data_IF_993476139501
#
_entry.id   IF_993476139501
#
_cell.length_a   1.000
_cell.length_b   1.000
_cell.length_c   1.000
_cell.angle_alpha   90.00
_cell.angle_beta   90.00
_cell.angle_gamma   90.00
#
_symmetry.space_group_name_H-M   'P 1'
#
loop_
_entity.id
_entity.type
_entity.pdbx_description
1 polymer ?
#
# COMPACT_ATOMS: atom_id res chain seq x y z
N UNK A 1 -6.42 -27.27 3.94
CA UNK A 1 -4.78 -27.35 2.49
C UNK A 1 -4.25 -25.64 3.20
N UNK A 2 -2.88 -26.00 3.54
CA UNK A 2 -2.35 -24.30 3.43
C UNK A 2 -2.72 -23.21 2.28
N UNK A 3 -3.62 -22.48 2.43
CA UNK A 3 -3.84 -21.68 1.64
C UNK A 3 -2.64 -20.95 0.42
N UNK A 4 -3.01 -21.41 -0.86
CA UNK A 4 -1.77 -20.92 -1.77
C UNK A 4 -1.65 -19.49 -2.01
N UNK A 5 -2.27 -18.86 -1.23
CA UNK A 5 -2.24 -16.74 -1.43
C UNK A 5 -0.70 -16.43 -0.87
N UNK A 6 -0.23 -15.69 -1.90
CA UNK A 6 0.96 -15.37 -1.68
C UNK A 6 0.82 -13.94 -1.15
N UNK A 7 0.42 -13.12 -1.39
CA UNK A 7 -0.20 -11.84 -1.42
C UNK A 7 -1.78 -11.45 -1.31
N UNK A 8 -2.20 -10.33 -0.90
CA UNK A 8 -3.87 -9.79 -0.73
C UNK A 8 -3.54 -7.92 -1.67
N UNK A 9 -4.39 -7.98 -2.60
CA UNK A 9 -4.82 -6.52 -3.08
C UNK A 9 -6.18 -6.20 -2.26
N UNK A 10 -6.31 -5.22 -1.47
CA UNK A 10 -7.35 -5.10 -1.28
C UNK A 10 -7.47 -3.66 -1.35
N UNK A 11 -9.28 -3.84 -1.86
CA UNK A 11 -9.23 -2.19 -2.74
C UNK A 11 -10.92 -1.87 -1.16
N UNK A 12 -10.55 -0.47 -0.99
CA UNK A 12 -11.91 0.15 -0.51
C UNK A 12 -12.85 0.49 -1.44
N UNK A 13 -13.80 -0.13 -0.98
CA UNK A 13 -15.42 0.29 -1.34
C UNK A 13 -16.31 1.48 -0.93
N UNK A 14 -15.85 1.68 0.13
CA UNK A 14 -16.70 3.03 0.45
C UNK A 14 -16.04 3.20 2.43
N UNK A 15 -15.79 4.29 2.67
CA UNK A 15 -15.94 5.23 3.74
C UNK A 15 -16.72 5.79 4.06
N UNK A 16 -17.39 5.87 5.71
CA UNK A 16 -18.10 6.83 6.06
C UNK A 16 -17.94 6.91 7.48
N UNK A 17 -17.96 7.96 7.87
CA UNK A 17 -17.43 8.92 8.90
C UNK A 17 -18.90 8.94 9.74
N UNK A 18 -19.14 8.35 10.71
CA UNK A 18 -20.58 8.38 11.02
C UNK A 18 -20.79 9.72 12.31
N UNK A 19 -22.54 10.40 11.72
CA UNK A 19 -23.26 9.75 10.60
C UNK A 19 -23.57 9.92 9.78
N UNK A 20 -22.50 10.51 8.89
CA UNK A 20 -22.69 10.96 7.60
C UNK A 20 -23.07 9.62 6.64
N UNK A 21 -23.26 9.78 5.15
CA UNK A 21 -22.94 8.88 4.09
C UNK A 21 -22.13 8.02 3.82
N UNK A 22 -22.21 6.89 3.47
CA UNK A 22 -21.05 6.65 2.75
C UNK A 22 -20.49 7.20 1.39
N UNK A 23 -19.51 7.46 1.31
CA UNK A 23 -18.59 7.45 0.04
C UNK A 23 -17.24 6.86 -0.46
N UNK A 24 -16.80 7.36 -1.46
CA UNK A 24 -15.03 6.58 -1.54
C UNK A 24 -15.05 7.91 -2.07
N UNK A 25 -14.24 8.79 -2.28
CA UNK A 25 -13.76 9.94 -2.67
C UNK A 25 -11.92 9.64 -3.16
N UNK A 26 -11.48 8.46 -2.80
CA UNK A 26 -10.39 7.69 -3.26
C UNK A 26 -10.14 6.87 -4.23
N UNK A 27 -8.92 6.76 -4.80
CA UNK A 27 -8.31 5.16 -5.02
C UNK A 27 -7.59 4.48 -3.95
N UNK A 28 -8.55 3.87 -3.23
CA UNK A 28 -7.72 3.28 -1.93
C UNK A 28 -7.50 1.76 -2.38
N UNK A 29 -6.09 1.53 -2.48
CA UNK A 29 -5.29 0.44 -2.40
C UNK A 29 -4.89 -0.09 -1.17
N UNK A 30 -4.72 -1.20 -1.06
CA UNK A 30 -3.60 -2.03 -0.13
C UNK A 30 -2.85 -3.14 -0.37
N UNK A 31 -1.55 -2.88 -0.27
CA UNK A 31 -0.67 -4.21 -0.93
C UNK A 31 -0.36 -4.73 0.29
N UNK A 32 -0.57 -6.41 0.18
CA UNK A 32 -0.92 -7.39 1.68
C UNK A 32 0.34 -8.16 1.46
N UNK A 33 1.65 -8.54 2.11
CA UNK A 33 2.30 -10.08 1.84
C UNK A 33 1.69 -11.03 2.58
N UNK A 34 1.37 -12.63 2.21
CA UNK A 34 0.97 -12.78 3.24
C UNK A 34 1.02 -13.61 4.39
N UNK A 35 2.23 -13.81 4.03
CA UNK A 35 3.28 -14.43 4.76
C UNK A 35 3.81 -13.68 5.82
N UNK A 36 4.72 -12.87 5.41
CA UNK A 36 5.40 -11.80 6.44
C UNK A 36 4.18 -10.97 7.46
N UNK A 37 3.05 -10.50 6.52
CA UNK A 37 2.36 -9.11 7.06
C UNK A 37 2.43 -8.22 6.45
N UNK A 38 3.73 -7.85 5.72
CA UNK A 38 4.26 -6.46 5.27
C UNK A 38 3.20 -5.61 4.62
N UNK A 39 2.46 -4.51 4.39
CA UNK A 39 1.67 -4.01 2.86
C UNK A 39 2.04 -2.56 3.00
N UNK A 40 1.90 -2.06 1.84
CA UNK A 40 1.53 -0.59 1.45
C UNK A 40 0.49 -0.34 1.59
N UNK A 41 -0.39 0.31 1.98
CA UNK A 41 -1.59 1.57 1.59
C UNK A 41 -1.15 2.99 0.85
N UNK A 42 -1.97 2.81 0.40
CA UNK A 42 -2.08 4.27 -0.68
C UNK A 42 -3.42 5.16 -1.23
N UNK A 43 -3.92 6.36 -0.97
CA UNK A 43 -5.00 6.55 -0.83
C UNK A 43 -4.93 7.79 -1.36
N UNK A 44 -5.39 8.28 -2.48
CA UNK A 44 -5.27 9.54 -3.77
C UNK A 44 -6.67 9.68 -4.06
N UNK A 45 -6.91 11.01 -3.59
CA UNK A 45 -8.33 11.79 -4.18
C UNK A 45 -8.71 11.09 -6.06
N UNK A 46 -9.72 10.50 -5.98
CA UNK A 46 -10.22 10.40 -7.75
C UNK A 46 -9.91 11.79 -8.74
N UNK A 47 -9.13 11.44 -9.69
CA UNK A 47 -8.99 12.50 -10.78
C UNK A 47 -7.61 13.15 -9.88
N UNK A 48 -6.93 13.72 -8.88
CA UNK A 48 -6.51 14.20 -8.55
C UNK A 48 -5.00 13.41 -8.26
N UNK A 49 -3.85 14.59 -8.18
CA UNK A 49 -2.68 14.08 -7.79
C UNK A 49 -2.21 14.02 -6.29
N UNK A 50 -3.13 14.82 -5.25
CA UNK A 50 -3.03 14.44 -4.18
C UNK A 50 -3.58 13.39 -3.42
N UNK A 51 -2.36 13.29 -2.12
CA UNK A 51 -2.75 12.44 -1.10
C UNK A 51 -3.88 11.96 -0.15
N UNK A 52 -4.56 11.48 -0.11
CA UNK A 52 -5.75 11.72 1.64
C UNK A 52 -4.50 11.01 2.61
N UNK A 53 -4.07 9.50 2.22
CA UNK A 53 -3.40 8.98 3.40
C UNK A 53 -2.37 8.06 2.63
N UNK A 54 -1.24 8.20 3.21
CA UNK A 54 -0.54 6.70 2.21
C UNK A 54 0.44 6.16 3.59
N UNK A 55 0.95 4.46 3.67
CA UNK A 55 2.09 4.58 4.44
C UNK A 55 2.46 2.97 4.62
N UNK A 56 3.46 2.24 5.04
CA UNK A 56 3.36 1.05 5.08
C UNK A 56 4.24 0.53 5.92
N UNK A 57 4.06 -0.87 6.69
CA UNK A 57 4.45 -1.53 7.51
C UNK A 57 4.09 -3.08 7.72
N UNK A 58 4.07 -3.30 8.76
CA UNK A 58 3.50 -4.86 9.15
C UNK A 58 2.50 -5.03 9.43
N UNK A 59 1.72 -5.54 9.44
CA UNK A 59 0.24 -6.27 10.46
C UNK A 59 1.04 -6.82 11.51
N UNK A 60 0.99 -6.04 12.46
CA UNK A 60 1.03 -6.50 13.76
C UNK A 60 -0.15 -6.41 14.65
N UNK A 61 0.02 -6.49 15.89
CA UNK A 61 -1.44 -5.80 17.20
C UNK A 61 -0.84 -4.26 17.42
N UNK A 62 0.95 -4.14 17.13
CA UNK A 62 1.24 -3.19 17.29
C UNK A 62 1.16 -1.77 15.85
N UNK A 63 1.28 -0.65 15.81
CA UNK A 63 1.36 0.05 14.29
C UNK A 63 2.53 0.44 13.95
N UNK A 64 2.65 -0.33 12.82
CA UNK A 64 3.86 -0.26 11.63
C UNK A 64 3.99 1.21 11.19
N UNK A 65 5.19 1.83 10.60
CA UNK A 65 5.13 3.53 10.15
C UNK A 65 4.04 3.88 9.17
N UNK A 66 3.34 4.67 10.20
CA UNK A 66 2.38 5.40 9.87
C UNK A 66 2.83 7.06 9.77
N UNK A 67 2.28 7.71 8.44
CA UNK A 67 2.53 8.80 8.15
C UNK A 67 1.30 9.83 7.60
N UNK A 68 0.36 10.52 8.25
CA UNK A 68 -0.52 11.39 7.92
C UNK A 68 0.59 13.08 7.39
N UNK A 69 0.19 13.60 6.15
CA UNK A 69 0.89 14.35 6.08
C UNK A 69 1.05 15.86 6.99
N UNK A 70 0.37 15.92 8.21
CA UNK A 70 0.84 16.01 9.35
C UNK A 70 1.42 15.49 10.66
N UNK A 71 2.76 15.95 11.19
CA UNK A 71 3.54 14.96 12.21
C UNK A 71 3.31 14.77 13.22
N UNK A 72 1.72 13.90 13.22
CA UNK A 72 1.61 13.31 14.90
C UNK A 72 1.09 11.57 14.56
N UNK A 73 1.43 11.23 15.74
CA UNK A 73 1.45 9.47 15.54
C UNK A 73 -0.09 9.45 15.81
N UNK A 74 -1.18 9.35 14.49
CA UNK A 74 -2.20 8.95 14.63
C UNK A 74 -2.25 7.41 15.20
N UNK A 75 -2.89 7.08 15.95
CA UNK A 75 -3.21 5.93 16.49
C UNK A 75 -4.61 5.17 15.48
N UNK A 76 -4.62 4.60 14.57
CA UNK A 76 -5.69 4.28 14.05
C UNK A 76 -5.86 2.97 14.23
N UNK A 77 -7.19 2.51 15.43
CA UNK A 77 -7.66 0.83 15.88
C UNK A 77 -8.83 0.44 14.95
N UNK A 78 -8.78 -0.30 14.25
CA UNK A 78 -10.29 -1.20 13.55
C UNK A 78 -10.27 -2.69 13.88
N UNK A 79 -11.41 -2.91 14.08
CA UNK A 79 -11.84 -4.34 14.00
C UNK A 79 -12.58 -4.51 12.77
N UNK A 80 -11.70 -5.64 12.25
CA UNK A 80 -12.48 -6.08 10.94
C UNK A 80 -13.41 -7.44 11.03
N UNK A 81 -14.50 -7.43 10.30
CA UNK A 81 -15.66 -8.49 10.35
C UNK A 81 -15.91 -8.65 9.00
N UNK A 82 -15.75 -10.20 8.27
CA UNK A 82 -15.98 -10.32 7.27
C UNK A 82 -17.06 -10.43 7.11
N UNK A 83 -18.05 -9.70 5.91
CA UNK A 83 -19.52 -9.63 5.50
C UNK A 83 -20.26 -11.33 4.85
N UNK A 84 -21.59 -11.57 5.11
CA UNK A 84 -21.79 -12.42 4.24
C UNK A 84 -21.82 -12.54 2.55
N UNK A 85 -21.67 -11.24 2.17
CA UNK A 85 -21.37 -11.21 0.71
C UNK A 85 -20.00 -11.07 0.51
N UNK A 86 -18.64 -11.94 1.27
CA UNK A 86 -17.48 -11.86 0.95
C UNK A 86 -16.66 -10.13 1.40
N UNK A 87 -17.52 -9.15 1.66
CA UNK A 87 -16.46 -7.91 1.96
C UNK A 87 -15.78 -8.27 3.24
N UNK A 88 -15.36 -7.12 3.68
CA UNK A 88 -14.55 -6.89 5.25
C UNK A 88 -15.35 -5.42 4.78
N UNK A 89 -15.78 -5.36 6.83
CA UNK A 89 -16.04 -4.50 7.07
C UNK A 89 -15.47 -4.45 8.36
N UNK A 90 -14.34 -2.99 8.20
CA UNK A 90 -13.47 -2.46 9.39
C UNK A 90 -14.48 -1.20 9.82
N UNK A 91 -14.48 -1.24 11.50
CA UNK A 91 -14.47 -0.17 12.13
C UNK A 91 -13.72 -0.04 13.05
N UNK A 92 -13.43 1.35 13.07
CA UNK A 92 -12.42 2.45 14.33
C UNK A 92 -12.70 3.24 14.52
N UNK A 93 -11.94 3.74 15.08
CA UNK A 93 -12.42 5.53 15.61
C UNK A 93 -10.72 5.64 14.96
N UNK A 94 -10.80 7.21 14.40
CA UNK A 94 -9.40 8.25 13.99
C UNK A 94 -9.72 8.99 13.83
N UNK A 95 -8.68 10.01 13.96
CA UNK A 95 -9.34 11.77 13.56
C UNK A 95 -9.35 11.64 11.86
N UNK A 96 -10.62 12.33 11.92
CA UNK A 96 -11.23 12.69 10.50
C UNK A 96 -10.73 13.95 10.36
N UNK A 97 -10.03 13.79 8.95
CA UNK A 97 -9.22 15.01 8.27
C UNK A 97 -9.67 15.80 7.68
N UNK A 98 -10.84 16.23 7.46
CA UNK A 98 -11.62 17.54 7.50
C UNK A 98 -11.95 18.21 8.52
N UNK A 99 -12.15 17.25 9.43
CA UNK A 99 -12.78 18.34 10.89
C UNK A 99 -11.66 18.40 12.26
N UNK A 100 -10.65 17.13 11.63
CA UNK A 100 -9.26 17.40 12.34
C UNK A 100 -10.00 17.17 13.97
N UNK A 101 -11.00 16.08 13.92
CA UNK A 101 -12.01 15.39 15.37
C UNK A 101 -11.75 13.71 15.34
N UNK A 102 -11.33 13.41 16.24
CA UNK A 102 -11.84 12.03 16.65
C UNK A 102 -12.84 11.77 16.05
N UNK A 103 -13.33 10.71 15.35
CA UNK A 103 -14.70 10.21 14.84
C UNK A 103 -14.75 8.79 14.18
N UNK A 104 -15.77 8.42 14.78
CA UNK A 104 -15.88 6.89 14.02
C UNK A 104 -16.01 6.51 12.60
N UNK A 105 -15.58 5.79 12.29
CA UNK A 105 -15.53 5.33 10.83
C UNK A 105 -16.46 3.94 10.61
N UNK A 106 -17.21 3.69 9.84
CA UNK A 106 -16.64 2.26 8.70
C UNK A 106 -16.71 2.47 7.30
N UNK A 107 -15.00 1.46 7.07
CA UNK A 107 -15.14 1.30 5.56
C UNK A 107 -15.17 -0.07 4.87
N UNK A 108 -15.88 -0.05 3.89
CA UNK A 108 -15.92 -1.67 3.41
C UNK A 108 -15.20 -2.00 2.70
N UNK A 109 -14.33 -3.11 2.25
CA UNK A 109 -13.42 -3.57 2.06
C UNK A 109 -13.49 -4.88 0.60
N UNK A 110 -13.17 -4.98 -0.48
CA UNK A 110 -12.69 -5.94 -1.08
C UNK A 110 -11.21 -6.39 -1.23
N UNK A 111 -11.18 -8.22 -1.11
CA UNK A 111 -10.22 -8.82 -0.97
C UNK A 111 -10.08 -9.72 -2.02
N UNK A 112 -8.63 -9.26 -3.03
CA UNK A 112 -8.31 -10.03 -3.89
C UNK A 112 -7.33 -10.73 -3.54
N UNK A 113 -7.08 -12.09 -3.85
CA UNK A 113 -6.13 -12.93 -3.60
C UNK A 113 -5.19 -12.71 -4.91
N UNK A 114 -3.81 -13.30 -4.22
CA UNK A 114 -2.48 -13.37 -5.52
C UNK A 114 -1.83 -14.67 -4.88
N UNK A 115 -2.13 -16.08 -6.22
CA UNK A 115 -1.68 -16.95 -5.63
C UNK A 115 -0.49 -17.19 -6.32
N UNK A 116 -0.12 -16.60 -7.55
CA UNK A 116 1.48 -16.41 -8.22
C UNK A 116 2.22 -15.94 -7.67
N UNK A 117 2.91 -16.81 -6.83
CA UNK A 117 4.24 -15.82 -5.72
C UNK A 117 5.29 -15.60 -7.06
N UNK A 118 5.37 -15.30 -8.23
CA UNK A 118 6.22 -14.43 -9.14
C UNK A 118 6.04 -13.26 -9.06
N UNK A 119 4.39 -13.32 -8.98
CA UNK A 119 4.47 -11.52 -9.04
C UNK A 119 4.70 -10.60 -8.00
N UNK A 120 5.09 -11.46 -7.01
CA UNK A 120 4.87 -10.91 -5.09
C UNK A 120 6.26 -10.41 -5.05
N UNK A 121 6.60 -9.41 -4.55
CA UNK A 121 7.96 -8.85 -3.80
C UNK A 121 7.77 -7.91 -3.20
N UNK A 122 8.13 -7.45 -2.16
CA UNK A 122 7.99 -6.43 -0.77
C UNK A 122 9.43 -5.78 -0.61
N UNK A 123 9.53 -4.38 -0.59
CA UNK A 123 10.88 -3.92 -0.68
C UNK A 123 10.89 -2.65 0.60
N UNK A 124 11.73 -2.47 1.03
CA UNK A 124 12.12 -1.34 1.70
C UNK A 124 13.91 -0.35 1.05
N UNK A 125 13.98 0.83 1.03
CA UNK A 125 15.66 1.01 0.85
C UNK A 125 16.25 1.03 2.50
N UNK A 126 17.15 0.60 2.41
CA UNK A 126 18.15 0.45 3.77
C UNK A 126 18.65 1.56 4.97
N UNK A 127 17.73 3.01 4.54
CA UNK A 127 17.53 3.75 4.96
C UNK A 127 15.84 3.95 6.00
N UNK A 128 14.64 2.90 5.16
CA UNK A 128 13.46 2.59 5.69
C UNK A 128 12.59 3.52 5.48
N UNK A 129 13.16 4.94 4.50
CA UNK A 129 12.71 6.08 3.51
C UNK A 129 11.83 5.87 3.13
N UNK A 130 12.23 4.54 2.19
CA UNK A 130 10.79 4.29 1.29
C UNK A 130 11.03 2.93 0.82
N UNK A 131 10.09 2.29 0.54
CA UNK A 131 9.09 1.28 0.17
C UNK A 131 8.17 1.34 -0.97
N UNK A 132 8.68 -0.45 -1.48
CA UNK A 132 7.98 -0.41 -2.77
C UNK A 132 7.55 -1.81 -3.10
N UNK A 133 6.24 -2.43 -3.20
CA UNK A 133 5.42 -3.26 -3.27
C UNK A 133 4.83 -3.47 -4.63
N UNK A 134 5.35 -5.14 -5.21
CA UNK A 134 4.18 -5.89 -6.12
C UNK A 134 3.33 -6.90 -5.62
N UNK A 135 2.77 -7.01 -6.31
CA UNK A 135 1.42 -8.31 -6.13
C UNK A 135 0.51 -7.92 -7.33
N UNK A 136 0.58 -9.49 -8.28
CA UNK A 136 -0.19 -9.46 -9.10
C UNK A 136 0.02 -8.57 -10.24
N UNK A 137 -0.98 -7.61 -10.77
CA UNK A 137 -0.87 -6.37 -11.86
C UNK A 137 -0.93 -5.40 -10.98
N UNK A 138 -0.21 -5.30 -9.83
CA UNK A 138 -0.56 -3.77 -9.04
C UNK A 138 0.79 -3.72 -8.43
N UNK A 139 1.42 -2.55 -8.75
CA UNK A 139 2.32 -2.12 -8.02
C UNK A 139 2.40 -0.47 -7.00
N UNK A 140 2.72 -0.50 -5.85
CA UNK A 140 2.70 0.77 -4.89
C UNK A 140 4.21 1.20 -4.28
N UNK A 141 4.59 2.12 -4.50
CA UNK A 141 4.81 2.98 -3.64
C UNK A 141 5.49 4.52 -2.83
N UNK A 142 5.81 4.52 -1.81
CA UNK A 142 5.82 5.44 -0.93
C UNK A 142 7.00 5.70 -0.35
N UNK A 143 7.68 7.07 0.10
CA UNK A 143 8.72 7.36 0.69
C UNK A 143 8.80 8.87 0.92
N UNK A 144 9.81 9.15 1.17
CA UNK A 144 10.37 10.80 1.87
C UNK A 144 11.48 11.08 0.67
N UNK A 145 11.68 11.99 -0.21
CA UNK A 145 12.89 12.76 -0.83
C UNK A 145 13.55 13.66 0.14
N UNK A 146 14.76 14.15 -0.16
CA UNK A 146 15.25 14.45 0.22
C UNK A 146 14.48 15.87 0.52
N UNK A 147 15.15 16.61 2.16
CA UNK A 147 13.89 17.51 2.87
C UNK A 147 13.31 16.91 3.47
N UNK A 148 12.75 16.04 3.29
CA UNK A 148 12.08 15.41 3.84
C UNK A 148 10.47 15.50 3.47
N UNK A 149 10.32 15.77 1.59
CA UNK A 149 8.62 15.63 1.08
C UNK A 149 8.13 14.60 0.95
N UNK A 150 6.80 14.43 1.24
CA UNK A 150 6.60 13.21 0.92
C UNK A 150 6.24 12.97 -0.23
N UNK A 151 6.20 11.58 -0.69
CA UNK A 151 5.55 10.89 -2.26
C UNK A 151 4.95 9.69 -1.66
N UNK A 152 4.26 9.85 -3.03
CA UNK A 152 4.00 8.18 -3.26
C UNK A 152 3.19 8.14 -4.98
N UNK A 153 2.87 6.71 -5.10
CA UNK A 153 2.36 6.69 -6.46
C UNK A 153 1.72 4.98 -6.52
N UNK A 154 0.98 4.99 -7.25
CA UNK A 154 0.28 3.80 -7.74
C UNK A 154 0.45 3.59 -9.27
N UNK A 155 0.37 2.20 -9.86
CA UNK A 155 0.90 1.41 -10.99
C UNK A 155 -0.02 0.63 -11.37
N UNK A 156 -0.71 -0.13 -12.11
CA UNK A 156 -1.28 -1.14 -12.87
C UNK A 156 -0.83 -1.48 -14.01
N UNK A 157 -0.74 -2.50 -14.34
CA UNK A 157 -0.51 -3.19 -15.98
C UNK A 157 -1.75 -3.26 -16.43
N UNK A 158 -1.69 -2.84 -17.83
CA UNK A 158 -2.81 -2.85 -18.94
C UNK A 158 -3.01 -4.33 -19.27
N UNK A 159 -4.17 -4.43 -19.99
CA UNK A 159 -4.11 -5.66 -20.29
C UNK A 159 -2.84 -6.72 -21.10
N UNK A 160 -2.35 -5.33 -22.19
CA UNK A 160 -0.84 -5.56 -22.61
C UNK A 160 0.56 -6.08 -21.80
N UNK A 161 0.47 -6.26 -20.58
CA UNK A 161 1.23 -6.88 -19.55
C UNK A 161 2.22 -5.35 -18.91
N UNK A 162 1.95 -4.06 -19.74
CA UNK A 162 2.70 -2.75 -19.66
C UNK A 162 2.04 -1.93 -18.54
N UNK A 163 3.24 -2.08 -17.70
CA UNK A 163 2.58 -1.20 -16.54
C UNK A 163 2.69 0.55 -16.99
N UNK A 164 1.69 1.08 -15.85
CA UNK A 164 0.90 2.54 -16.42
C UNK A 164 1.05 2.94 -14.44
N UNK A 165 1.03 3.98 -14.60
CA UNK A 165 1.07 4.87 -13.61
C UNK A 165 -0.59 5.49 -13.80
N UNK A 166 -1.04 4.97 -12.34
CA UNK A 166 -2.61 5.54 -11.94
C UNK A 166 -2.89 6.45 -11.05
N UNK A 167 -2.18 6.60 -10.47
CA UNK A 167 -1.91 7.75 -9.76
C UNK A 167 -0.05 8.34 -9.27
N UNK A 168 0.17 8.97 -8.93
CA UNK A 168 1.13 9.92 -8.46
C UNK A 168 1.26 11.23 -7.89
N UNK A 169 1.82 11.65 -6.57
CA UNK A 169 1.82 13.01 -5.66
C UNK A 169 3.11 13.59 -6.68
N UNK A 170 2.85 15.28 -6.86
CA UNK A 170 3.77 15.85 -7.73
C UNK A 170 4.97 15.83 -7.18
N UNK A 171 5.29 15.71 -6.11
CA UNK A 171 6.54 15.56 -5.65
C UNK A 171 6.96 14.23 -6.14
N UNK A 172 6.77 13.13 -6.26
CA UNK A 172 6.49 11.47 -7.15
C UNK A 172 7.07 11.52 -8.65
N UNK A 173 6.05 13.02 -9.19
CA UNK A 173 6.17 13.18 -11.12
C UNK A 173 7.27 13.75 -10.70
N UNK A 174 7.86 15.07 -10.32
CA UNK A 174 8.79 16.16 -10.58
C UNK A 174 10.02 16.02 -10.23
N UNK A 175 10.64 14.51 -9.10
CA UNK A 175 11.59 13.89 -8.61
C UNK A 175 12.46 13.02 -9.44
N UNK A 176 11.73 11.74 -9.64
CA UNK A 176 11.62 10.57 -10.16
C UNK A 176 10.89 9.76 -11.54
N UNK A 177 10.16 10.17 -11.51
CA UNK A 177 8.86 9.41 -12.38
C UNK A 177 8.46 8.57 -11.58
N UNK A 178 7.50 7.21 -11.92
CA UNK A 178 7.56 6.02 -11.28
C UNK A 178 8.65 5.00 -11.58
N UNK A 179 9.61 4.55 -10.56
CA UNK A 179 10.42 3.23 -11.19
C UNK A 179 10.04 1.96 -10.57
N UNK A 180 9.60 1.07 -11.60
CA UNK A 180 9.18 0.25 -11.26
C UNK A 180 9.56 -1.01 -10.93
N UNK A 181 9.40 -2.36 -10.04
CA UNK A 181 9.98 -2.76 -9.24
C UNK A 181 10.43 -4.22 -10.84
N UNK A 182 11.37 -4.84 -10.88
CA UNK A 182 11.77 -5.74 -11.57
C UNK A 182 10.82 -6.64 -12.11
N UNK A 183 10.44 -7.49 -12.93
CA UNK A 183 9.58 -8.66 -13.15
C UNK A 183 10.70 -10.04 -12.69
N UNK A 184 10.07 -11.04 -12.66
CA UNK A 184 10.59 -11.92 -11.17
C UNK A 184 12.37 -12.67 -12.41
N UNK A 185 11.81 -12.87 -13.58
CA UNK A 185 13.01 -13.07 -14.24
C UNK A 185 14.03 -12.00 -14.21
N UNK A 186 14.24 -10.82 -13.44
CA UNK A 186 15.34 -9.90 -13.68
C UNK A 186 15.59 -9.86 -11.87
N UNK A 187 15.02 -11.13 -10.95
CA UNK A 187 14.95 -11.10 -9.43
C UNK A 187 16.55 -11.79 -9.33
N UNK A 188 17.66 -11.97 -10.06
CA UNK A 188 18.37 -12.97 -9.18
C UNK A 188 19.25 -12.73 -8.47
N UNK A 189 19.80 -12.92 -6.90
CA UNK A 189 19.99 -12.33 -5.91
C UNK A 189 19.22 -12.04 -4.86
N UNK A 190 17.62 -11.44 -5.33
CA UNK A 190 16.82 -11.22 -4.40
C UNK A 190 15.74 -12.16 -3.70
N UNK A 191 16.71 -12.46 -2.73
CA UNK A 191 16.13 -13.22 -1.72
C UNK A 191 15.73 -12.45 -0.61
N UNK A 192 14.55 -13.49 0.33
CA UNK A 192 13.94 -12.34 1.48
C UNK A 192 15.14 -12.51 2.90
N UNK A 193 15.22 -11.06 3.45
CA UNK A 193 16.22 -10.35 4.16
C UNK A 193 17.40 -10.58 3.08
N UNK A 194 17.47 -10.35 1.84
CA UNK A 194 19.07 -10.06 1.12
C UNK A 194 19.08 -8.50 1.13
N UNK A 195 20.00 -7.72 0.85
CA UNK A 195 20.62 -6.81 0.44
C UNK A 195 20.47 -6.76 -1.07
N UNK A 196 20.74 -5.53 -1.66
CA UNK A 196 19.98 -5.51 -3.28
C UNK A 196 20.91 -4.25 -3.59
N UNK A 197 21.92 -4.07 -4.59
CA UNK A 197 21.82 -2.73 -4.96
C UNK A 197 21.03 -2.26 -6.31
N UNK A 198 19.90 -1.45 -6.51
CA UNK A 198 19.13 -1.19 -7.30
C UNK A 198 18.76 0.03 -7.08
N UNK A 199 18.54 1.28 -8.84
CA UNK A 199 18.44 2.52 -8.85
C UNK A 199 19.55 3.27 -8.11
N UNK A 200 20.71 2.61 -7.56
CA UNK A 200 21.37 3.85 -7.00
C UNK A 200 21.50 3.33 -5.41
N UNK A 201 20.24 2.91 -4.88
CA UNK A 201 20.42 2.63 -3.72
C UNK A 201 20.42 0.83 -2.95
N UNK A 202 20.81 0.93 -1.91
CA UNK A 202 20.73 -0.23 -1.65
C UNK A 202 19.28 -0.83 -0.75
N UNK A 203 18.68 -1.75 -1.07
CA UNK A 203 17.10 -2.13 -0.58
C UNK A 203 16.90 -3.56 -0.05
N UNK A 204 16.35 -3.87 0.94
CA UNK A 204 15.88 -5.01 1.54
C UNK A 204 15.10 -5.57 1.25
N UNK A 205 15.13 -6.62 0.47
CA UNK A 205 14.01 -7.53 0.23
C UNK A 205 13.28 -8.19 1.71
N UNK A 206 11.53 -7.56 1.61
CA UNK A 206 10.76 -8.09 3.27
C UNK A 206 10.24 -9.12 2.46
N UNK A 207 9.92 -9.57 1.73
CA UNK A 207 9.07 -10.86 1.07
C UNK A 207 8.98 -10.94 -0.37
N UNK A 208 9.90 -11.85 -0.93
CA UNK A 208 9.54 -12.55 -2.29
C UNK A 208 8.53 -13.72 -2.34
N UNK A 209 7.42 -13.79 -3.16
CA UNK A 209 6.51 -15.36 -3.50
C UNK A 209 7.19 -16.13 -4.19
N UNK A 210 7.32 -17.42 -4.15
CA UNK A 210 8.11 -18.35 -4.75
C UNK A 210 6.85 -19.02 -5.69
N UNK A 211 7.22 -19.86 -6.78
CA UNK A 211 6.48 -20.91 -7.61
C UNK A 211 5.90 -21.97 -6.69
#
# INVERSE_FOLDING_TARGET
>A
MPSNVAAYRSFRLSIRWLPEEASEPTSTIVLTAAKSGVFLDTRFYKGSSEIEWAFAGYRSTDPGFALHTSSEEAEDSGTNTTLPDGTTLEVGEMVNFETGKMTQFEEIWTDEEETDGQTVLFVKNASGTTWQARAGNWQLALGRAEGGVFWAWQAEKTPGGEWQTRYSSKSGKEGRGAVFLPEDGALEGWEEESSVEWEGDVWVVLERGRK
#
